data_IF_547217813408
#
_entry.id   IF_547217813408
#
_cell.length_a   1.000
_cell.length_b   1.000
_cell.length_c   1.000
_cell.angle_alpha   90.00
_cell.angle_beta   90.00
_cell.angle_gamma   90.00
#
_symmetry.space_group_name_H-M   'P 1'
#
loop_
_entity.id
_entity.type
_entity.pdbx_description
1 polymer ?
#
# COMPACT_ATOMS: atom_id res chain seq x y z
N UNK A 1 10.65 -25.66 -35.33
CA UNK A 1 10.80 -26.20 -33.59
C UNK A 1 9.39 -25.53 -33.57
N UNK A 2 8.30 -26.02 -33.06
CA UNK A 2 6.70 -25.57 -31.89
C UNK A 2 7.39 -25.77 -30.54
N UNK A 3 7.69 -24.11 -30.40
CA UNK A 3 7.73 -23.90 -28.58
C UNK A 3 6.42 -24.30 -28.00
N UNK A 4 6.80 -25.59 -27.53
CA UNK A 4 5.50 -25.61 -26.76
C UNK A 4 5.93 -24.82 -25.47
N UNK A 5 5.12 -23.87 -25.11
CA UNK A 5 5.17 -23.07 -23.72
C UNK A 5 4.25 -23.82 -22.71
N UNK A 6 4.34 -24.82 -22.07
CA UNK A 6 3.66 -25.43 -21.13
C UNK A 6 3.32 -24.71 -20.12
N UNK A 7 2.38 -24.10 -19.93
CA UNK A 7 1.53 -23.17 -19.26
C UNK A 7 0.97 -24.48 -17.90
N UNK A 8 1.98 -24.97 -17.30
CA UNK A 8 1.58 -25.56 -16.07
C UNK A 8 0.22 -25.22 -15.21
N UNK A 9 -1.00 -25.85 -15.82
CA UNK A 9 -1.92 -25.51 -15.23
C UNK A 9 -1.87 -25.23 -13.45
N UNK A 10 -2.16 -24.06 -13.03
CA UNK A 10 -1.86 -23.78 -11.35
C UNK A 10 -3.41 -24.72 -10.87
N UNK A 11 -2.62 -25.40 -9.74
CA UNK A 11 -3.82 -26.54 -9.32
C UNK A 11 -4.38 -25.48 -8.64
N UNK A 12 -5.39 -25.02 -8.53
CA UNK A 12 -6.50 -24.37 -7.78
C UNK A 12 -6.91 -25.64 -6.95
N UNK A 13 -7.86 -25.00 -5.83
CA UNK A 13 -8.30 -26.00 -4.90
C UNK A 13 -9.59 -26.39 -4.88
N UNK A 14 -10.50 -25.28 -5.96
CA UNK A 14 -11.94 -25.45 -5.70
C UNK A 14 -11.67 -26.94 -6.83
N UNK A 15 -12.94 -27.44 -6.94
CA UNK A 15 -13.41 -28.21 -8.21
C UNK A 15 -14.87 -27.84 -8.58
N UNK A 16 -14.65 -26.89 -8.26
CA UNK A 16 -16.02 -25.93 -8.46
C UNK A 16 -16.13 -25.52 -10.26
N UNK A 17 -16.49 -25.81 -11.46
CA UNK A 17 -15.71 -25.12 -12.73
C UNK A 17 -16.67 -23.95 -12.27
N UNK A 18 -17.87 -23.59 -12.79
CA UNK A 18 -17.99 -22.27 -12.09
C UNK A 18 -17.37 -21.14 -10.84
N UNK A 19 -17.03 -21.42 -10.00
CA UNK A 19 -15.86 -21.21 -9.09
C UNK A 19 -14.76 -20.74 -10.00
N UNK A 20 -13.95 -21.67 -10.36
CA UNK A 20 -12.66 -21.75 -11.69
C UNK A 20 -12.99 -20.59 -12.73
N UNK A 21 -14.08 -20.75 -13.09
CA UNK A 21 -14.25 -19.84 -14.62
C UNK A 21 -14.28 -18.13 -14.11
N UNK A 22 -15.03 -17.95 -13.00
CA UNK A 22 -15.16 -16.45 -12.16
C UNK A 22 -13.97 -16.21 -11.70
N UNK A 23 -13.22 -17.27 -11.48
CA UNK A 23 -11.45 -16.61 -10.77
C UNK A 23 -10.62 -16.35 -11.69
N UNK A 24 -10.52 -16.89 -12.87
CA UNK A 24 -9.73 -16.62 -14.50
C UNK A 24 -10.11 -15.28 -14.73
N UNK A 25 -11.75 -15.19 -15.23
CA UNK A 25 -12.17 -14.29 -15.67
C UNK A 25 -11.49 -12.89 -14.92
N UNK A 26 -11.30 -13.07 -13.46
CA UNK A 26 -10.95 -11.79 -12.79
C UNK A 26 -10.11 -11.38 -12.94
N UNK A 27 -8.82 -12.41 -13.13
CA UNK A 27 -7.95 -11.96 -13.72
C UNK A 27 -7.60 -11.07 -14.92
N UNK A 28 -8.28 -11.13 -16.06
CA UNK A 28 -8.13 -10.44 -16.92
C UNK A 28 -8.38 -9.04 -17.06
N UNK A 29 -9.35 -8.61 -15.80
CA UNK A 29 -9.75 -7.45 -15.17
C UNK A 29 -8.57 -6.83 -14.34
N UNK A 30 -7.95 -7.73 -13.61
CA UNK A 30 -7.49 -7.20 -12.46
C UNK A 30 -5.90 -6.78 -13.21
N UNK A 31 -5.08 -7.65 -14.24
CA UNK A 31 -4.24 -7.20 -15.34
C UNK A 31 -4.44 -5.72 -15.88
N UNK A 32 -5.73 -5.28 -16.05
CA UNK A 32 -6.11 -4.19 -16.89
C UNK A 32 -6.54 -2.84 -15.69
N UNK A 33 -5.66 -3.65 -14.49
CA UNK A 33 -6.55 -2.31 -13.25
C UNK A 33 -7.81 -2.03 -13.12
N UNK A 34 -8.79 -2.76 -13.68
CA UNK A 34 -10.35 -2.58 -13.31
C UNK A 34 -10.20 -3.66 -11.95
N UNK A 35 -10.45 -2.73 -11.16
CA UNK A 35 -10.30 -3.61 -9.70
C UNK A 35 -11.62 -3.75 -9.32
N UNK A 36 -12.63 -2.98 -9.46
CA UNK A 36 -13.98 -3.22 -9.04
C UNK A 36 -14.52 -4.62 -10.09
N UNK A 37 -14.10 -4.52 -11.25
CA UNK A 37 -14.68 -5.87 -11.69
C UNK A 37 -14.00 -6.96 -11.55
N UNK A 38 -12.92 -7.07 -11.28
CA UNK A 38 -12.32 -8.21 -10.49
C UNK A 38 -12.75 -8.34 -8.94
N UNK A 39 -13.02 -7.69 -8.72
CA UNK A 39 -13.82 -7.79 -7.35
C UNK A 39 -14.74 -8.52 -6.94
N UNK A 40 -16.07 -8.02 -8.17
CA UNK A 40 -16.88 -8.41 -8.19
C UNK A 40 -17.01 -10.01 -8.34
N UNK A 41 -16.08 -10.49 -9.50
CA UNK A 41 -15.81 -11.61 -9.73
C UNK A 41 -14.94 -12.93 -8.96
N UNK A 42 -14.40 -12.49 -8.18
CA UNK A 42 -13.42 -13.02 -7.23
C UNK A 42 -14.67 -13.18 -5.80
N UNK A 43 -15.56 -12.85 -5.91
CA UNK A 43 -17.02 -12.78 -4.95
C UNK A 43 -17.68 -13.64 -5.05
N UNK A 44 -18.08 -13.67 -6.41
CA UNK A 44 -18.84 -14.57 -7.50
C UNK A 44 -17.85 -16.11 -7.40
N UNK A 45 -16.96 -16.35 -7.15
CA UNK A 45 -16.39 -17.08 -7.55
C UNK A 45 -16.26 -18.17 -5.86
N UNK A 46 -15.98 -17.25 -5.14
CA UNK A 46 -15.92 -17.28 -3.45
C UNK A 46 -17.43 -18.18 -3.36
N UNK A 47 -18.41 -17.46 -4.03
CA UNK A 47 -20.10 -17.40 -3.75
C UNK A 47 -20.17 -19.18 -4.12
N UNK A 48 -19.64 -19.28 -5.33
CA UNK A 48 -19.80 -20.87 -5.76
C UNK A 48 -19.09 -22.07 -4.87
N UNK A 49 -17.96 -21.24 -4.58
CA UNK A 49 -16.93 -22.81 -3.67
C UNK A 49 -16.50 -21.81 -2.70
N UNK A 50 -17.26 -21.52 -1.15
CA UNK A 50 -16.84 -20.89 -0.27
C UNK A 50 -15.38 -21.44 0.71
N UNK A 51 -14.57 -22.65 0.15
CA UNK A 51 -13.13 -23.23 0.02
C UNK A 51 -12.80 -22.74 -0.72
N UNK A 52 -12.59 -22.01 -2.22
CA UNK A 52 -11.64 -21.70 -2.75
C UNK A 52 -10.49 -20.53 -2.42
N UNK A 53 -9.32 -21.13 -1.72
CA UNK A 53 -8.34 -20.66 -1.16
C UNK A 53 -7.87 -19.33 -1.90
N UNK A 54 -7.26 -19.65 -3.40
CA UNK A 54 -6.75 -18.79 -4.08
C UNK A 54 -8.03 -17.70 -4.81
N UNK A 55 -8.94 -17.72 -4.34
CA UNK A 55 -9.50 -16.71 -4.54
C UNK A 55 -10.04 -15.49 -3.65
N UNK A 56 -9.53 -16.50 -2.33
CA UNK A 56 -9.75 -15.53 -0.76
C UNK A 56 -8.01 -14.26 -1.36
N UNK A 57 -7.41 -14.86 -1.69
CA UNK A 57 -6.10 -14.37 -1.85
C UNK A 57 -5.88 -13.65 -2.88
N UNK A 58 -6.29 -13.76 -4.02
CA UNK A 58 -6.51 -12.72 -5.31
C UNK A 58 -7.36 -11.76 -4.77
N UNK A 59 -8.62 -11.57 -4.18
CA UNK A 59 -9.78 -10.53 -3.64
C UNK A 59 -8.75 -9.90 -2.93
N UNK A 60 -8.18 -10.45 -1.85
CA UNK A 60 -7.44 -9.73 -0.80
C UNK A 60 -6.14 -8.46 -1.63
N UNK A 61 -5.73 -9.71 -2.59
CA UNK A 61 -4.78 -8.83 -3.52
C UNK A 61 -5.45 -7.32 -4.39
N UNK A 62 -6.41 -7.82 -4.65
CA UNK A 62 -6.94 -6.32 -5.10
C UNK A 62 -7.35 -5.60 -4.42
N UNK A 63 -8.45 -5.76 -3.18
CA UNK A 63 -9.05 -4.78 -2.08
C UNK A 63 -7.23 -3.90 -1.80
N UNK A 64 -6.39 -4.79 -1.56
CA UNK A 64 -5.07 -3.78 -1.41
C UNK A 64 -4.46 -3.10 -2.43
N UNK A 65 -4.79 -3.44 -3.52
CA UNK A 65 -4.33 -2.57 -4.87
C UNK A 65 -5.34 -1.13 -4.61
N UNK A 66 -6.54 -1.88 -4.74
CA UNK A 66 -8.31 -0.71 -4.16
C UNK A 66 -7.89 0.10 -2.81
N UNK A 67 -6.57 -0.22 -1.97
CA UNK A 67 -6.33 1.01 -1.08
C UNK A 67 -7.03 0.42 0.09
N UNK A 68 -8.01 -0.87 -0.45
CA UNK A 68 -8.72 -0.79 1.04
C UNK A 68 -8.18 -2.13 1.80
N UNK A 69 -7.86 -1.81 2.68
CA UNK A 69 -6.57 -2.41 3.65
C UNK A 69 -7.20 -3.34 4.53
N UNK A 70 -8.48 -2.53 5.12
CA UNK A 70 -9.60 -3.51 5.96
C UNK A 70 -9.99 -5.12 5.26
N UNK A 71 -10.80 -5.09 4.61
CA UNK A 71 -11.17 -5.69 3.63
C UNK A 71 -9.65 -6.79 2.92
N UNK A 72 -8.75 -6.02 2.49
CA UNK A 72 -7.86 -7.27 2.09
C UNK A 72 -7.27 -7.86 3.43
N UNK A 73 -7.16 -7.45 4.75
CA UNK A 73 -6.58 -7.61 5.52
C UNK A 73 -7.63 -9.19 5.70
N UNK A 74 -9.02 -9.44 5.90
CA UNK A 74 -9.82 -9.62 6.43
C UNK A 74 -10.07 -11.04 5.47
N UNK A 75 -9.50 -10.82 3.90
CA UNK A 75 -9.58 -11.96 3.25
C UNK A 75 -8.80 -12.98 3.04
N UNK A 76 -7.35 -12.57 3.28
CA UNK A 76 -6.05 -12.67 3.81
C UNK A 76 -6.20 -14.09 5.01
N UNK A 77 -6.96 -13.22 6.13
CA UNK A 77 -7.40 -13.99 7.40
C UNK A 77 -7.80 -15.77 6.89
N UNK A 78 -9.38 -15.17 6.17
CA UNK A 78 -9.78 -16.08 5.67
C UNK A 78 -8.92 -17.44 4.75
N UNK A 79 -8.43 -16.41 3.53
CA UNK A 79 -7.77 -17.99 3.09
C UNK A 79 -6.54 -18.51 4.15
N UNK A 80 -5.87 -17.86 4.68
CA UNK A 80 -5.03 -18.59 5.43
C UNK A 80 -5.52 -19.53 6.20
N UNK A 81 -6.98 -19.47 6.85
CA UNK A 81 -8.12 -20.63 7.18
C UNK A 81 -8.04 -22.04 6.25
N UNK A 82 -7.56 -21.86 5.11
CA UNK A 82 -7.89 -22.94 3.96
C UNK A 82 -6.93 -23.44 3.54
N UNK A 83 -5.72 -22.15 4.06
CA UNK A 83 -4.11 -23.04 3.56
C UNK A 83 -3.92 -24.41 4.09
N UNK A 84 -3.52 -25.36 3.00
CA UNK A 84 -2.67 -26.66 4.23
C UNK A 84 -1.29 -27.01 3.21
N UNK A 85 -0.92 -25.85 2.38
CA UNK A 85 0.65 -25.88 2.32
C UNK A 85 1.32 -24.65 2.59
N UNK A 86 2.66 -25.18 3.59
CA UNK A 86 3.45 -24.38 4.30
C UNK A 86 4.14 -23.28 3.47
N UNK A 87 4.04 -22.87 1.99
CA UNK A 87 5.03 -22.30 1.32
C UNK A 87 3.72 -20.86 1.20
N UNK A 88 2.62 -21.69 0.93
CA UNK A 88 1.46 -20.27 1.05
C UNK A 88 1.32 -19.67 1.96
N UNK A 89 0.88 -20.43 3.28
CA UNK A 89 1.13 -19.94 4.89
C UNK A 89 1.74 -18.55 4.39
N UNK A 90 3.53 -19.03 4.52
CA UNK A 90 4.05 -18.06 4.15
C UNK A 90 4.11 -16.55 3.76
N UNK A 91 3.52 -16.68 2.15
CA UNK A 91 3.04 -15.64 1.65
C UNK A 91 1.77 -15.21 1.82
N UNK A 92 0.89 -15.99 2.92
CA UNK A 92 -0.30 -15.11 3.33
C UNK A 92 0.24 -13.97 4.61
N UNK A 93 1.20 -14.66 5.30
CA UNK A 93 1.82 -13.69 6.39
C UNK A 93 2.39 -12.69 6.04
N UNK A 94 3.48 -12.92 4.87
CA UNK A 94 4.02 -11.27 4.75
C UNK A 94 3.07 -10.24 4.02
N UNK A 95 1.68 -11.16 3.29
CA UNK A 95 0.95 -9.94 2.98
C UNK A 95 0.13 -9.50 4.01
N UNK A 96 -0.15 -10.09 4.80
CA UNK A 96 -0.99 -9.88 6.06
C UNK A 96 -0.13 -8.83 7.04
N UNK A 97 1.18 -9.22 7.05
CA UNK A 97 2.12 -8.29 7.74
C UNK A 97 2.14 -6.84 7.12
N UNK A 98 2.41 -7.03 5.57
CA UNK A 98 2.09 -5.05 5.06
C UNK A 98 0.81 -4.52 5.30
N UNK A 99 -0.53 -5.29 5.11
CA UNK A 99 -1.87 -4.74 5.41
C UNK A 99 -1.86 -4.65 6.65
N UNK A 100 -1.52 -4.90 7.72
CA UNK A 100 -1.41 -4.43 8.99
C UNK A 100 -0.49 -3.54 9.51
N UNK A 101 0.84 -3.59 9.04
CA UNK A 101 1.56 -2.33 9.05
C UNK A 101 0.74 -1.45 8.78
N UNK A 102 0.51 -1.11 7.27
CA UNK A 102 -0.10 -0.02 6.29
C UNK A 102 -1.50 1.09 7.34
N UNK A 103 -2.22 -0.24 8.13
CA UNK A 103 -3.68 0.14 8.83
C UNK A 103 -2.77 0.50 10.36
N UNK A 104 -1.91 0.49 10.51
CA UNK A 104 -1.42 0.71 11.97
C UNK A 104 -1.85 -0.32 13.28
N UNK A 105 -2.09 -1.48 12.46
CA UNK A 105 -2.28 -2.74 13.43
C UNK A 105 -0.98 -2.90 13.55
N UNK A 106 -0.28 -2.52 14.52
CA UNK A 106 1.37 -2.61 14.55
C UNK A 106 1.63 -4.29 15.27
N UNK A 107 0.56 -4.87 16.58
CA UNK A 107 0.62 -6.22 17.14
C UNK A 107 0.31 -7.40 16.26
N UNK A 108 -0.42 -7.19 15.08
CA UNK A 108 -0.97 -8.29 14.30
C UNK A 108 0.38 -7.92 13.07
N UNK A 109 0.52 -6.72 12.75
CA UNK A 109 1.93 -6.87 11.33
C UNK A 109 3.21 -7.69 12.45
N UNK A 110 3.65 -7.43 13.98
CA UNK A 110 4.22 -8.08 13.84
C UNK A 110 4.38 -9.21 14.39
N UNK A 111 3.19 -10.37 14.88
CA UNK A 111 3.04 -11.33 15.10
C UNK A 111 2.89 -12.19 13.49
N UNK A 112 2.18 -11.53 12.29
CA UNK A 112 2.68 -12.11 11.05
C UNK A 112 3.91 -12.35 10.59
N UNK A 113 4.66 -11.12 11.30
CA UNK A 113 6.35 -10.54 11.04
C UNK A 113 7.23 -12.07 11.49
N UNK A 114 6.54 -12.36 12.58
CA UNK A 114 7.79 -13.25 13.51
C UNK A 114 7.03 -14.48 12.41
N UNK A 115 6.03 -15.15 11.83
CA UNK A 115 5.57 -15.67 11.41
C UNK A 115 6.12 -16.68 10.42
N UNK A 116 6.39 -15.21 9.03
CA UNK A 116 7.21 -15.34 8.53
C UNK A 116 8.16 -15.69 8.27
N UNK A 117 9.42 -14.66 9.36
CA UNK A 117 10.63 -14.59 9.61
C UNK A 117 11.19 -16.16 10.19
N UNK A 118 10.27 -16.83 10.70
CA UNK A 118 10.92 -18.26 11.28
C UNK A 118 10.87 -19.34 10.72
N UNK A 119 9.80 -19.14 9.02
CA UNK A 119 9.72 -20.11 8.02
C UNK A 119 10.81 -19.72 6.79
N UNK A 120 10.62 -18.59 6.70
CA UNK A 120 11.38 -18.44 5.31
C UNK A 120 12.68 -18.49 5.45
N UNK A 121 13.33 -19.27 4.98
CA UNK A 121 15.10 -19.75 4.48
C UNK A 121 15.62 -18.94 3.49
N UNK A 122 15.10 -18.76 2.44
CA UNK A 122 15.83 -18.57 0.62
C UNK A 122 15.48 -17.39 0.58
N UNK A 123 14.21 -16.52 0.77
CA UNK A 123 13.83 -15.41 -0.32
C UNK A 123 14.60 -14.48 1.04
N UNK A 124 16.01 -14.15 0.32
CA UNK A 124 16.61 -12.85 1.67
C UNK A 124 15.97 -11.73 0.73
N UNK A 125 15.37 -11.16 0.30
CA UNK A 125 14.53 -9.75 -0.09
C UNK A 125 13.30 -9.52 0.64
N UNK A 126 12.32 -10.67 0.81
CA UNK A 126 11.06 -10.42 1.22
C UNK A 126 11.40 -10.36 3.11
N UNK A 127 12.75 -11.72 3.41
CA UNK A 127 13.28 -11.50 5.00
C UNK A 127 13.80 -10.41 5.25
N UNK A 128 14.55 -9.49 4.08
CA UNK A 128 15.14 -7.81 4.97
C UNK A 128 13.95 -6.82 5.12
N UNK A 129 12.83 -7.20 3.81
CA UNK A 129 11.44 -6.07 4.20
C UNK A 129 11.03 -6.37 5.11
N UNK A 130 10.60 -7.57 5.98
CA UNK A 130 10.17 -8.27 6.97
C UNK A 130 10.78 -7.71 7.93
N UNK A 131 12.21 -7.86 8.06
CA UNK A 131 12.97 -7.38 9.49
C UNK A 131 13.00 -5.48 9.34
N UNK A 132 12.31 -4.82 7.95
CA UNK A 132 12.37 -3.32 8.26
C UNK A 132 10.56 -3.29 8.98
N UNK A 133 9.88 -3.92 8.45
CA UNK A 133 8.40 -4.13 8.92
C UNK A 133 8.38 -4.72 10.24
N UNK A 134 8.79 -5.23 10.93
CA UNK A 134 9.09 -5.63 12.39
C UNK A 134 9.55 -4.35 13.26
N UNK A 135 11.04 -4.01 12.60
CA UNK A 135 11.43 -2.71 13.21
C UNK A 135 10.47 -1.77 13.48
N UNK A 136 10.16 -1.29 12.30
CA UNK A 136 8.78 -0.02 12.51
C UNK A 136 7.82 -0.92 13.59
N UNK A 137 7.15 -2.02 13.61
CA UNK A 137 5.83 -2.04 14.49
C UNK A 137 6.48 -2.51 16.05
N UNK A 138 8.13 -2.50 16.17
CA UNK A 138 8.32 -2.53 17.42
C UNK A 138 8.82 -1.42 17.89
N UNK A 139 9.01 -0.08 17.14
CA UNK A 139 9.22 1.71 17.47
C UNK A 139 8.11 1.55 17.76
N UNK A 140 6.95 1.81 16.63
CA UNK A 140 5.59 2.10 16.84
C UNK A 140 5.04 1.86 18.15
N UNK A 141 5.15 0.46 18.53
CA UNK A 141 4.70 -0.01 20.03
C UNK A 141 5.14 0.42 21.00
N UNK A 142 6.44 0.55 21.01
CA UNK A 142 7.41 0.98 22.26
C UNK A 142 7.04 2.46 22.29
N UNK A 143 6.34 3.50 21.36
CA UNK A 143 6.01 4.64 21.69
C UNK A 143 4.41 5.22 21.26
N UNK A 144 4.03 4.34 21.23
CA UNK A 144 2.48 4.35 21.27
C UNK A 144 1.94 4.95 22.69
N UNK A 145 1.24 6.02 22.40
CA UNK A 145 1.27 6.99 23.68
C UNK A 145 2.36 7.63 24.63
N UNK A 146 3.25 7.65 23.96
CA UNK A 146 4.73 8.60 24.55
C UNK A 146 4.00 9.79 23.58
N UNK A 147 3.89 10.75 23.84
CA UNK A 147 3.96 12.01 23.14
C UNK A 147 5.16 12.69 22.97
N UNK A 148 5.42 12.61 21.60
CA UNK A 148 6.71 13.44 21.83
C UNK A 148 5.72 14.64 21.66
N UNK A 149 7.00 15.69 22.68
CA UNK A 149 7.00 17.04 23.31
C UNK A 149 6.86 18.10 21.91
N UNK A 150 6.45 17.95 20.27
CA UNK A 150 6.42 18.54 19.81
C UNK A 150 4.93 18.61 19.34
N UNK A 151 4.76 19.82 19.53
CA UNK A 151 2.96 20.24 18.86
C UNK A 151 3.51 20.24 17.63
N UNK A 152 2.36 19.69 16.39
CA UNK A 152 2.36 19.68 15.21
C UNK A 152 1.37 21.19 14.72
N UNK A 153 2.12 21.85 14.74
CA UNK A 153 0.89 23.17 14.19
C UNK A 153 1.13 23.26 12.65
N UNK A 154 -0.22 23.18 11.92
CA UNK A 154 0.05 23.54 10.65
C UNK A 154 0.37 24.59 9.94
N UNK A 155 1.40 25.01 9.13
CA UNK A 155 1.58 26.40 8.47
C UNK A 155 0.29 27.16 7.57
N UNK A 156 0.03 28.43 8.03
CA UNK A 156 -0.86 29.69 7.82
C UNK A 156 -1.62 28.85 6.18
N UNK A 157 -2.46 29.73 6.42
CA UNK A 157 -3.26 29.38 4.54
C UNK A 157 -2.88 29.89 3.63
N UNK A 158 -1.78 30.49 4.05
CA UNK A 158 -1.33 31.44 3.20
C UNK A 158 0.04 30.37 2.37
N UNK A 159 0.69 29.36 3.10
CA UNK A 159 1.04 28.39 2.49
C UNK A 159 0.50 27.07 2.08
N UNK A 160 -0.44 26.79 2.86
CA UNK A 160 -0.99 25.36 2.68
C UNK A 160 -2.29 26.05 1.60
N UNK A 161 -1.87 26.57 0.37
CA UNK A 161 -3.26 27.52 -0.28
C UNK A 161 -3.50 26.95 -1.76
N UNK A 162 -2.75 25.62 -1.97
CA UNK A 162 -2.78 25.07 -3.08
C UNK A 162 -3.59 23.64 -3.48
N UNK A 163 -4.28 23.12 -4.44
CA UNK A 163 -4.65 22.11 -4.96
C UNK A 163 -3.86 20.93 -3.81
N UNK A 164 -2.90 20.75 -4.69
CA UNK A 164 -2.05 20.03 -4.58
C UNK A 164 -0.71 20.59 -4.14
N UNK A 165 0.55 20.34 -3.07
CA UNK A 165 1.69 21.00 -2.51
C UNK A 165 2.44 19.47 -1.96
N UNK A 166 3.52 19.56 -2.21
CA UNK A 166 4.60 18.65 -1.92
C UNK A 166 5.99 18.72 -1.60
N UNK A 167 6.82 18.02 -1.32
CA UNK A 167 8.62 17.74 -1.02
C UNK A 167 8.78 19.05 -1.11
N UNK A 168 7.93 19.76 0.53
CA UNK A 168 9.06 21.24 1.07
C UNK A 168 10.21 20.78 1.64
N UNK A 169 10.71 21.76 1.44
CA UNK A 169 12.28 21.66 1.73
C UNK A 169 12.41 23.12 2.33
N UNK A 170 12.77 23.50 3.65
CA UNK A 170 13.27 24.69 4.43
C UNK A 170 15.27 25.19 4.36
N UNK A 171 15.24 25.99 3.83
CA UNK A 171 16.98 26.51 4.30
C UNK A 171 17.47 26.33 5.08
N UNK A 172 18.82 25.89 5.20
CA UNK A 172 19.30 25.91 6.47
C UNK A 172 19.50 27.30 7.59
N UNK A 173 18.97 28.57 7.23
CA UNK A 173 18.83 29.77 8.03
C UNK A 173 17.70 29.61 8.05
N UNK A 174 16.63 29.00 7.67
CA UNK A 174 15.39 28.72 8.17
C UNK A 174 14.74 29.81 7.94
N UNK A 175 14.82 30.80 6.50
CA UNK A 175 14.23 31.78 6.11
C UNK A 175 13.26 31.38 4.75
N UNK A 176 13.44 30.89 4.10
CA UNK A 176 12.89 30.24 2.70
C UNK A 176 12.38 28.82 3.09
N UNK A 177 11.07 28.83 2.62
CA UNK A 177 10.42 27.57 2.17
C UNK A 177 10.05 27.24 0.79
N UNK A 178 10.76 26.16 0.19
CA UNK A 178 10.78 25.99 -1.20
C UNK A 178 9.99 24.32 -1.32
N UNK A 179 8.95 24.38 -2.20
CA UNK A 179 7.88 23.33 -2.45
C UNK A 179 7.50 23.59 -3.90
N UNK A 180 7.14 21.97 -4.08
CA UNK A 180 6.22 21.91 -5.84
C UNK A 180 4.99 22.38 -5.42
N UNK A 181 4.12 23.09 -6.17
CA UNK A 181 2.68 23.22 -6.06
C UNK A 181 2.51 22.60 -7.81
N UNK A 182 0.90 21.89 -7.96
CA UNK A 182 -0.01 21.67 -8.55
C UNK A 182 -1.35 22.27 -8.39
N UNK A 183 -1.53 23.01 -9.83
CA UNK A 183 -2.90 23.50 -10.37
C UNK A 183 -4.03 22.88 -10.73
N UNK A 184 -4.13 21.18 -10.27
CA UNK A 184 -4.97 20.55 -10.69
C UNK A 184 -4.99 19.00 -10.22
N UNK A 185 -5.48 17.99 -10.56
CA UNK A 185 -5.58 16.55 -9.89
C UNK A 185 -4.99 15.84 -11.19
N UNK A 186 -5.71 16.49 -12.16
CA UNK A 186 -5.16 15.87 -13.59
C UNK A 186 -3.70 15.79 -14.04
N UNK A 187 -3.19 14.81 -14.84
CA UNK A 187 -1.75 14.12 -15.41
C UNK A 187 -1.01 15.43 -15.99
N UNK A 188 -1.84 16.26 -16.44
CA UNK A 188 -1.52 17.49 -17.27
C UNK A 188 -1.58 18.74 -16.66
N UNK A 189 -2.13 18.46 -15.70
CA UNK A 189 -1.94 20.11 -14.68
C UNK A 189 -0.22 20.56 -14.13
N UNK A 190 0.10 21.79 -14.63
CA UNK A 190 0.66 22.54 -14.57
C UNK A 190 2.14 22.47 -13.35
N UNK A 191 2.42 21.77 -13.15
CA UNK A 191 3.55 22.17 -11.86
C UNK A 191 4.50 23.20 -11.47
N UNK A 192 4.70 23.72 -10.73
CA UNK A 192 5.33 24.89 -10.45
C UNK A 192 6.52 24.95 -8.98
N UNK A 193 7.85 25.03 -8.83
CA UNK A 193 8.80 25.31 -7.68
C UNK A 193 8.00 26.96 -6.93
N UNK A 194 7.92 27.07 -6.06
CA UNK A 194 7.53 27.92 -5.33
C UNK A 194 8.50 28.18 -4.02
N UNK A 195 8.47 29.15 -3.53
CA UNK A 195 9.24 30.00 -2.53
C UNK A 195 8.28 30.85 -1.42
N UNK A 196 8.16 30.72 -0.16
CA UNK A 196 7.96 31.49 0.79
C UNK A 196 9.02 31.55 1.86
N UNK A 197 8.58 33.15 1.90
CA UNK A 197 9.72 33.76 2.83
C UNK A 197 9.38 34.00 4.05
N UNK A 198 10.23 33.84 5.20
CA UNK A 198 9.80 34.02 6.52
C UNK A 198 10.12 35.69 6.62
N UNK A 199 9.03 36.39 6.93
CA UNK A 199 9.07 37.69 7.17
C UNK A 199 9.60 38.14 8.58
N UNK A 200 9.96 39.39 8.88
CA UNK A 200 10.69 40.04 10.65
C UNK A 200 9.51 39.80 12.05
N UNK A 201 8.28 39.05 11.20
CA UNK A 201 7.91 38.95 12.41
C UNK A 201 7.47 37.26 12.54
N UNK A 202 8.07 36.40 11.75
CA UNK A 202 8.25 35.16 11.81
C UNK A 202 7.33 34.50 11.43
N UNK A 203 5.83 35.27 9.96
CA UNK A 203 5.24 34.67 9.62
C UNK A 203 5.46 34.17 8.07
N UNK A 204 5.39 33.62 7.07
CA UNK A 204 5.58 32.89 6.14
C UNK A 204 5.20 33.94 5.06
N UNK A 205 5.54 34.22 4.00
CA UNK A 205 5.17 34.77 2.70
C UNK A 205 3.97 34.13 1.50
N UNK A 206 3.35 35.14 1.00
CA UNK A 206 2.43 34.31 -0.06
C UNK A 206 3.32 33.85 -0.84
N UNK A 207 3.46 32.51 -1.26
CA UNK A 207 4.56 31.97 -1.82
C UNK A 207 4.46 31.96 -3.48
N UNK A 208 5.94 32.44 -4.41
CA UNK A 208 5.98 33.34 -5.36
C UNK A 208 6.70 31.90 -6.05
N UNK A 209 6.55 32.15 -7.32
CA UNK A 209 7.24 31.54 -8.31
C UNK A 209 9.09 31.13 -7.97
N UNK A 210 9.70 30.40 -7.72
CA UNK A 210 11.30 30.65 -7.24
C UNK A 210 11.94 31.11 -8.62
N UNK A 211 11.89 30.90 -9.93
CA UNK A 211 12.11 31.41 -11.22
C UNK A 211 11.79 31.75 -12.22
N UNK A 212 11.54 32.95 -13.03
CA UNK A 212 10.81 33.01 -13.86
C UNK A 212 11.50 32.06 -15.08
N UNK A 213 12.47 31.60 -15.25
CA UNK A 213 13.07 30.49 -15.98
C UNK A 213 12.72 29.17 -15.91
N UNK A 214 12.61 28.42 -14.74
CA UNK A 214 12.56 27.02 -14.15
C UNK A 214 10.99 27.12 -14.17
N UNK A 215 10.45 27.05 -15.27
CA UNK A 215 8.98 26.22 -15.40
C UNK A 215 8.65 25.68 -16.82
#
# INVERSE_FOLDING_TARGET
MIQVTTHSQEILSTKSKKAKEYYLASDNFRVRGQLDQAIDLLKKAIDKDPKFEEAYFRLALSYRSASNLKAASEMLEKGLTLTTFPAKVKTYHYTLSECYLRQGKYELALKSANQFISDEKFDKVRLAQMKVWKSQCEFALANVGRPLGYQIKPLSDTVNAFPMQYFPTITADEKELIFTIRMGSDHNANEDIVVSIRDKDNRWTKPVSLSERIN
#
